data_IF_864675247139
#
_entry.id   IF_864675247139
#
_cell.length_a   1.000
_cell.length_b   1.000
_cell.length_c   1.000
_cell.angle_alpha   90.00
_cell.angle_beta   90.00
_cell.angle_gamma   90.00
#
_symmetry.space_group_name_H-M   'P 1'
#
loop_
_entity.id
_entity.type
_entity.pdbx_description
1 polymer ?
#
# COMPACT_ATOMS: atom_id res chain seq x y z
N UNK A 1 7.77 -18.68 -8.58
CA UNK A 1 8.75 -18.18 -8.70
C UNK A 1 8.33 -16.99 -7.60
N UNK A 2 9.29 -16.17 -6.34
CA UNK A 2 9.44 -15.96 -5.41
C UNK A 2 10.22 -14.71 -5.72
N UNK A 3 9.26 -13.58 -5.42
CA UNK A 3 9.65 -12.29 -6.16
C UNK A 3 11.02 -11.35 -5.43
N UNK A 4 11.72 -11.23 -5.46
CA UNK A 4 12.97 -11.08 -4.67
C UNK A 4 13.72 -9.63 -5.17
N UNK A 5 12.95 -8.45 -4.65
CA UNK A 5 13.68 -7.21 -5.04
C UNK A 5 15.04 -6.80 -3.78
N UNK A 6 16.40 -6.86 -4.42
CA UNK A 6 17.64 -6.22 -4.01
C UNK A 6 17.82 -4.77 -4.37
N UNK A 7 17.60 -3.93 -3.21
CA UNK A 7 17.64 -2.41 -3.47
C UNK A 7 19.23 -2.19 -2.54
N UNK A 8 19.91 -1.30 -3.29
CA UNK A 8 21.11 -0.68 -2.76
C UNK A 8 20.87 0.83 -3.55
N UNK A 9 22.41 1.54 -3.36
CA UNK A 9 22.35 3.11 -3.88
C UNK A 9 23.26 3.79 -2.68
N UNK A 10 23.44 4.78 -3.06
CA UNK A 10 24.69 6.05 -2.26
C UNK A 10 23.38 6.23 -0.90
N UNK A 11 24.25 6.26 0.17
CA UNK A 11 23.90 6.89 1.28
C UNK A 11 23.13 8.12 1.70
N UNK A 12 21.53 8.16 1.81
CA UNK A 12 20.64 9.37 1.57
C UNK A 12 20.15 9.41 0.31
N UNK A 13 20.31 8.27 -0.71
CA UNK A 13 19.38 8.35 -2.20
C UNK A 13 18.03 7.69 -1.66
N UNK A 14 17.22 7.05 -0.50
CA UNK A 14 16.22 6.92 -0.26
C UNK A 14 15.66 5.55 -0.39
N UNK A 15 16.67 4.71 -0.04
CA UNK A 15 16.22 3.30 0.52
C UNK A 15 15.14 2.90 1.70
N UNK A 16 15.22 3.92 2.29
CA UNK A 16 13.94 3.25 3.48
C UNK A 16 12.93 3.54 3.15
N UNK A 17 12.79 4.96 2.01
CA UNK A 17 11.30 5.14 2.01
C UNK A 17 10.90 4.37 0.71
N UNK A 18 12.12 3.54 -0.15
CA UNK A 18 11.88 2.55 -0.81
C UNK A 18 11.18 1.53 -0.31
N UNK A 19 11.93 0.86 1.20
CA UNK A 19 11.58 -0.23 1.84
C UNK A 19 10.23 -0.19 2.15
N UNK A 20 9.85 1.21 2.49
CA UNK A 20 8.60 1.13 3.03
C UNK A 20 7.12 1.47 1.60
N UNK A 21 7.64 1.70 1.07
CA UNK A 21 6.56 1.56 -0.52
C UNK A 21 6.60 0.19 -0.63
N UNK A 22 7.70 -0.84 -0.77
CA UNK A 22 7.68 -2.03 -1.05
C UNK A 22 6.11 -2.64 -0.03
N UNK A 23 6.99 -2.53 1.38
CA UNK A 23 6.29 -2.76 2.84
C UNK A 23 4.67 -2.55 2.61
N UNK A 24 3.91 -1.33 2.09
CA UNK A 24 2.39 -0.97 1.75
C UNK A 24 2.29 -1.79 0.51
N UNK A 25 2.90 -2.63 -0.02
CA UNK A 25 2.85 -3.28 -1.19
C UNK A 25 2.59 -4.55 -0.97
N UNK A 26 2.89 -4.94 0.26
CA UNK A 26 3.09 -5.97 0.49
C UNK A 26 4.29 -7.22 0.57
N UNK A 27 5.14 -6.12 0.08
CA UNK A 27 6.17 -7.25 0.64
C UNK A 27 6.80 -7.57 1.87
N UNK A 28 7.75 -8.73 2.41
CA UNK A 28 8.35 -9.05 3.31
C UNK A 28 9.48 -7.97 3.29
N UNK A 29 9.53 -6.89 3.94
CA UNK A 29 11.04 -5.89 4.00
C UNK A 29 12.24 -6.38 4.70
N UNK A 30 13.34 -6.34 4.29
CA UNK A 30 14.61 -6.53 5.62
C UNK A 30 15.22 -5.18 4.86
N UNK A 31 15.83 -4.58 6.04
CA UNK A 31 16.94 -3.53 5.92
C UNK A 31 17.93 -3.85 6.71
N UNK A 32 19.08 -3.25 5.55
CA UNK A 32 20.24 -3.54 5.63
C UNK A 32 21.36 -4.75 6.39
N UNK A 33 20.86 -5.70 5.64
CA UNK A 33 21.45 -6.86 5.64
C UNK A 33 23.79 -6.91 5.70
N UNK A 34 23.63 -7.42 6.16
CA UNK A 34 25.45 -7.55 6.11
C UNK A 34 25.72 -8.72 5.57
N UNK A 35 27.08 -9.05 4.27
CA UNK A 35 27.42 -10.22 3.61
C UNK A 35 27.05 -11.68 4.31
N UNK A 36 27.54 -11.77 5.49
CA UNK A 36 27.66 -13.27 6.15
C UNK A 36 25.82 -13.99 6.78
N UNK A 37 24.97 -12.83 6.34
CA UNK A 37 23.75 -13.62 6.88
C UNK A 37 23.13 -13.47 5.65
N UNK A 38 23.51 -12.84 4.11
CA UNK A 38 22.89 -13.28 3.29
C UNK A 38 22.99 -14.16 2.96
N UNK A 39 23.44 -15.09 2.67
CA UNK A 39 22.95 -16.64 2.30
C UNK A 39 22.31 -17.42 3.49
N UNK A 40 22.13 -17.46 4.74
CA UNK A 40 21.43 -18.37 5.56
C UNK A 40 19.93 -17.59 5.18
N UNK A 41 19.68 -16.13 5.04
CA UNK A 41 18.33 -15.52 4.16
C UNK A 41 18.11 -15.86 3.21
N UNK A 42 18.97 -16.16 2.20
CA UNK A 42 18.28 -16.52 1.51
C UNK A 42 17.63 -18.17 0.77
N UNK A 43 18.80 -19.02 1.87
CA UNK A 43 18.40 -20.32 2.31
C UNK A 43 16.78 -20.35 2.75
N UNK A 44 16.51 -19.61 4.22
CA UNK A 44 15.58 -19.23 4.23
C UNK A 44 14.26 -19.02 3.35
N UNK A 45 14.57 -17.79 2.95
CA UNK A 45 13.54 -17.73 1.97
C UNK A 45 13.46 -18.55 0.92
N UNK A 46 14.01 -19.06 0.61
CA UNK A 46 13.52 -20.33 -0.95
C UNK A 46 13.32 -21.63 -0.18
N UNK A 47 13.53 -22.07 1.07
CA UNK A 47 12.60 -23.02 1.58
C UNK A 47 11.38 -22.93 2.07
N UNK A 48 11.18 -21.66 2.29
CA UNK A 48 9.87 -21.20 3.25
C UNK A 48 8.61 -20.25 2.00
N UNK A 49 7.83 -21.13 1.78
CA UNK A 49 6.23 -20.59 1.19
C UNK A 49 5.88 -19.46 1.53
N UNK A 50 6.05 -18.91 3.01
CA UNK A 50 5.92 -17.62 3.63
C UNK A 50 6.30 -16.81 2.63
N UNK A 51 7.04 -16.54 2.15
CA UNK A 51 7.73 -15.65 1.08
C UNK A 51 7.80 -16.14 0.09
N UNK A 52 6.43 -14.83 -0.48
CA UNK A 52 6.25 -15.01 -1.93
C UNK A 52 6.85 -13.80 -2.73
N UNK A 53 6.81 -12.65 -2.05
CA UNK A 53 7.61 -11.16 -1.94
C UNK A 53 8.44 -10.42 -0.76
N UNK A 54 9.87 -10.19 -1.42
CA UNK A 54 10.71 -10.04 -0.29
C UNK A 54 11.59 -9.22 -0.90
N UNK A 55 11.84 -7.51 -0.43
CA UNK A 55 12.49 -6.24 -0.99
C UNK A 55 13.37 -6.46 0.55
N UNK A 56 14.85 -6.41 0.00
CA UNK A 56 16.04 -6.43 0.43
C UNK A 56 16.63 -5.20 0.66
N UNK A 57 16.95 -4.32 1.14
CA UNK A 57 18.26 -3.36 1.18
C UNK A 57 19.25 -3.66 1.97
N UNK A 58 20.69 -3.59 0.94
CA UNK A 58 21.75 -4.04 1.32
C UNK A 58 22.44 -2.83 1.34
N UNK A 59 24.06 -3.05 1.97
CA UNK A 59 25.18 -2.26 1.97
C UNK A 59 25.59 -1.70 1.15
N UNK A 60 26.00 -0.56 0.07
CA UNK A 60 26.25 -0.35 -1.60
C UNK A 60 27.83 -1.59 -1.76
N UNK A 61 28.56 -1.27 -0.40
CA UNK A 61 30.19 -2.56 -0.66
C UNK A 61 29.69 -3.38 -0.64
N UNK A 62 28.83 -4.41 -0.26
CA UNK A 62 27.90 -5.48 -0.13
C UNK A 62 27.43 -6.02 -1.67
N UNK A 63 27.40 -4.73 -2.54
CA UNK A 63 26.22 -5.42 -3.28
C UNK A 63 26.38 -6.30 -4.41
N UNK A 64 28.12 -6.48 -4.87
CA UNK A 64 27.93 -6.86 -6.33
C UNK A 64 28.02 -8.60 -5.43
N UNK A 65 28.81 -9.04 -4.20
CA UNK A 65 28.89 -10.14 -3.60
C UNK A 65 27.55 -10.73 -3.66
N UNK A 66 26.73 -9.81 -2.90
CA UNK A 66 25.23 -10.31 -2.69
C UNK A 66 24.37 -10.44 -4.00
N UNK A 67 24.50 -9.59 -5.48
CA UNK A 67 24.10 -10.00 -6.73
C UNK A 67 24.29 -11.56 -6.93
N UNK A 68 25.34 -11.53 -7.07
CA UNK A 68 26.67 -12.83 -7.25
C UNK A 68 25.68 -13.90 -6.17
N UNK A 69 25.81 -13.86 -5.18
CA UNK A 69 25.02 -15.16 -4.57
C UNK A 69 23.61 -15.18 -4.66
N UNK A 70 23.09 -14.30 -5.26
CA UNK A 70 21.12 -14.35 -4.95
C UNK A 70 21.21 -15.11 -6.44
N UNK A 71 21.70 -14.64 -7.45
CA UNK A 71 21.66 -15.40 -8.55
C UNK A 71 21.99 -16.77 -8.79
N UNK A 72 22.13 -17.66 -7.36
CA UNK A 72 22.52 -19.10 -7.26
C UNK A 72 21.07 -19.68 -6.87
N UNK A 73 20.09 -19.05 -6.48
CA UNK A 73 18.60 -19.18 -6.39
C UNK A 73 17.64 -19.14 -7.59
N UNK A 74 17.62 -20.36 -7.93
CA UNK A 74 16.37 -20.32 -9.85
C UNK A 74 15.01 -19.95 -9.16
N UNK A 75 14.70 -20.30 -8.04
CA UNK A 75 13.57 -20.08 -7.83
C UNK A 75 13.11 -18.59 -7.69
N UNK A 76 14.33 -17.96 -7.58
CA UNK A 76 13.93 -16.16 -6.95
C UNK A 76 13.68 -15.34 -8.61
N UNK A 77 12.53 -14.54 -8.43
CA UNK A 77 12.24 -13.49 -9.61
C UNK A 77 13.47 -12.76 -9.46
N UNK A 78 14.67 -12.25 -9.49
CA UNK A 78 15.37 -11.40 -9.28
C UNK A 78 15.29 -9.90 -9.79
N UNK A 79 15.11 -9.40 -9.27
CA UNK A 79 15.60 -7.56 -9.28
C UNK A 79 16.36 -6.48 -8.59
N UNK A 80 17.18 -6.52 -9.55
CA UNK A 80 18.39 -5.55 -8.46
C UNK A 80 18.14 -4.10 -8.86
N UNK A 81 17.62 -3.43 -8.04
CA UNK A 81 17.36 -1.88 -7.69
C UNK A 81 18.40 -1.06 -6.89
N UNK A 82 19.24 0.03 -7.83
CA UNK A 82 19.95 1.16 -7.55
C UNK A 82 19.61 2.54 -7.64
N UNK A 83 19.87 3.03 -6.43
CA UNK A 83 19.02 4.31 -6.00
C UNK A 83 20.06 4.75 -6.24
N UNK A 84 20.27 6.45 -6.73
CA UNK A 84 21.42 7.41 -6.67
C UNK A 84 20.32 8.51 -6.32
N UNK A 85 21.52 10.10 -6.22
CA UNK A 85 20.53 10.98 -5.95
C UNK A 85 21.97 12.09 -6.60
N UNK A 86 21.65 13.10 -7.06
CA UNK A 86 23.21 14.45 -7.25
C UNK A 86 23.71 14.76 -5.63
N UNK A 87 24.53 14.99 -5.75
CA UNK A 87 26.06 15.72 -4.81
C UNK A 87 24.63 16.55 -3.80
N UNK A 88 24.33 17.80 -4.47
CA UNK A 88 23.63 18.64 -4.15
C UNK A 88 22.75 18.39 -3.30
N UNK A 89 21.64 17.53 -3.97
CA UNK A 89 20.56 16.68 -3.39
C UNK A 89 20.97 16.01 -1.82
N UNK A 90 22.05 15.19 -2.17
CA UNK A 90 22.62 14.44 -1.07
C UNK A 90 23.18 15.47 0.68
N UNK A 91 23.49 16.28 -0.28
CA UNK A 91 24.19 17.25 0.67
C UNK A 91 23.20 18.29 1.72
N UNK A 92 22.01 18.36 0.78
CA UNK A 92 20.91 19.43 1.20
C UNK A 92 20.13 18.11 2.38
N UNK A 93 20.16 17.27 1.94
CA UNK A 93 19.32 15.93 2.55
C UNK A 93 19.68 15.59 3.89
N UNK A 94 21.15 15.58 3.98
CA UNK A 94 22.02 15.15 5.02
C UNK A 94 21.95 16.14 6.23
N UNK A 95 21.92 17.66 5.47
CA UNK A 95 22.27 19.45 6.53
C UNK A 95 20.85 19.29 7.19
N UNK A 96 20.10 18.58 6.63
CA UNK A 96 18.34 18.75 6.82
C UNK A 96 18.29 17.98 7.86
N UNK A 97 18.50 16.74 8.01
CA UNK A 97 18.64 15.39 8.60
C UNK A 97 19.50 15.10 9.92
N UNK A 98 19.12 14.58 10.59
CA UNK A 98 19.64 14.03 11.99
C UNK A 98 20.87 13.01 11.69
N UNK A 99 20.55 12.55 10.82
CA UNK A 99 21.44 11.00 10.85
C UNK A 99 23.05 11.37 9.86
N UNK A 100 23.69 11.30 10.05
CA UNK A 100 25.22 10.91 9.53
C UNK A 100 25.44 9.71 8.53
N UNK A 101 25.94 10.15 7.57
CA UNK A 101 26.43 9.40 6.36
C UNK A 101 27.34 8.24 7.33
N UNK A 102 27.09 7.00 7.16
CA UNK A 102 27.83 5.90 7.74
C UNK A 102 29.16 5.97 7.79
N UNK A 103 30.02 6.29 7.05
CA UNK A 103 31.37 6.32 6.42
C UNK A 103 31.97 7.55 7.42
N UNK A 104 31.14 8.41 7.60
CA UNK A 104 31.39 9.95 8.69
C UNK A 104 32.03 9.03 10.30
N UNK A 105 31.68 8.05 10.68
CA UNK A 105 31.81 7.18 12.05
C UNK A 105 33.37 6.95 11.73
N UNK A 106 33.63 6.79 10.40
CA UNK A 106 35.09 6.16 10.15
C UNK A 106 36.20 7.07 9.41
N UNK A 107 36.01 8.43 9.85
CA UNK A 107 36.67 9.60 9.86
C UNK A 107 37.13 10.72 8.89
N UNK A 108 35.97 9.86 7.82
CA UNK A 108 35.39 10.68 6.39
C UNK A 108 34.60 12.07 6.80
N UNK A 109 35.22 12.69 5.86
CA UNK A 109 34.36 14.45 5.81
C UNK A 109 32.77 13.69 4.88
N UNK A 110 31.47 14.31 4.79
CA UNK A 110 30.40 13.96 4.42
C UNK A 110 31.01 14.19 2.82
N UNK A 111 31.79 15.36 1.93
CA UNK A 111 32.34 15.40 0.55
C UNK A 111 32.61 14.14 0.02
N UNK A 112 33.84 13.51 1.16
CA UNK A 112 34.80 12.22 0.74
C UNK A 112 33.63 10.81 0.65
N UNK A 113 33.01 10.89 1.96
CA UNK A 113 32.26 9.52 2.00
C UNK A 113 30.79 9.83 0.35
N UNK A 114 30.77 10.77 0.58
CA UNK A 114 29.60 10.78 -0.77
C UNK A 114 30.83 10.42 -2.39
N UNK A 115 31.76 10.86 -2.54
CA UNK A 115 32.35 10.35 -3.42
C UNK A 115 32.87 8.92 -3.26
N UNK A 116 32.96 8.34 -2.09
CA UNK A 116 32.99 6.95 -1.98
C UNK A 116 31.56 5.96 -2.70
N UNK A 117 30.62 6.60 -2.25
CA UNK A 117 29.15 5.72 -2.43
C UNK A 117 29.24 6.08 -3.83
N UNK A 118 29.85 7.07 -4.50
CA UNK A 118 29.17 7.20 -6.28
C UNK A 118 30.57 5.94 -6.94
N UNK A 119 31.72 6.29 -6.36
CA UNK A 119 32.38 5.24 -7.14
C UNK A 119 32.51 4.17 -7.19
N UNK A 120 31.70 3.32 -5.60
CA UNK A 120 31.20 1.61 -5.74
C UNK A 120 29.95 1.75 -6.09
N UNK A 121 28.93 2.91 -6.65
CA UNK A 121 27.96 2.73 -7.60
C UNK A 121 27.99 1.99 -8.78
N UNK A 122 28.95 2.87 -9.21
CA UNK A 122 29.91 2.77 -10.83
C UNK A 122 30.05 1.35 -10.76
N UNK A 123 30.87 0.97 -9.84
CA UNK A 123 31.09 -0.54 -10.27
C UNK A 123 30.04 -1.80 -10.05
N UNK A 124 29.21 -0.93 -9.58
CA UNK A 124 27.73 -1.97 -9.44
C UNK A 124 26.65 -1.96 -10.38
N UNK A 125 26.88 -0.66 -11.23
CA UNK A 125 25.68 -0.18 -12.32
C UNK A 125 25.37 -1.33 -13.25
N UNK A 126 26.27 -2.04 -13.51
CA UNK A 126 26.17 -2.84 -14.92
C UNK A 126 25.32 -4.20 -14.60
N UNK A 127 25.12 -4.42 -13.11
CA UNK A 127 24.49 -5.66 -12.71
C UNK A 127 23.26 -5.35 -12.14
N UNK A 128 22.73 -3.45 -12.27
CA UNK A 128 21.13 -3.26 -11.72
C UNK A 128 20.43 -3.45 -13.06
N UNK A 129 18.98 -4.16 -12.41
CA UNK A 129 18.26 -4.54 -13.74
C UNK A 129 17.53 -2.99 -13.46
N UNK A 130 16.84 -2.18 -12.63
CA UNK A 130 16.74 -0.99 -12.74
C UNK A 130 17.54 0.40 -11.91
N UNK A 131 17.52 1.67 -12.23
CA UNK A 131 18.22 2.59 -11.43
C UNK A 131 17.31 3.86 -11.46
N UNK A 132 17.13 4.42 -10.32
CA UNK A 132 16.22 5.51 -10.38
C UNK A 132 17.18 6.65 -9.28
N UNK A 133 17.36 7.81 -10.57
CA UNK A 133 17.67 8.96 -9.81
C UNK A 133 16.75 9.76 -9.10
N UNK A 134 16.52 9.81 -7.70
CA UNK A 134 15.72 10.30 -6.72
C UNK A 134 15.99 12.56 -6.75
N UNK A 135 16.97 12.83 -7.48
CA UNK A 135 17.54 13.93 -6.53
C UNK A 135 16.21 15.23 -6.64
N UNK A 136 15.26 14.50 -7.99
CA UNK A 136 14.28 15.64 -8.08
C UNK A 136 12.78 15.38 -7.98
N UNK A 137 12.87 13.64 -7.28
CA UNK A 137 11.73 13.37 -7.33
C UNK A 137 10.99 13.26 -5.83
N UNK A 138 10.00 13.59 -5.86
CA UNK A 138 9.77 12.90 -4.13
C UNK A 138 8.89 11.76 -3.91
N UNK A 139 8.65 11.73 -2.45
CA UNK A 139 8.27 9.97 -2.19
C UNK A 139 6.81 9.65 -3.44
N UNK A 140 5.91 10.77 -3.50
CA UNK A 140 5.00 9.99 -4.15
C UNK A 140 5.41 9.39 -5.55
N UNK A 141 6.14 10.52 -6.20
CA UNK A 141 6.76 10.02 -7.71
C UNK A 141 7.61 8.67 -7.48
N UNK A 142 8.47 8.74 -6.48
CA UNK A 142 9.21 7.38 -5.82
C UNK A 142 8.30 6.38 -6.12
N UNK A 143 7.22 6.43 -5.43
CA UNK A 143 6.34 5.19 -4.90
C UNK A 143 5.54 4.92 -6.50
N UNK A 144 5.18 5.72 -7.51
CA UNK A 144 4.89 5.86 -8.59
C UNK A 144 5.46 4.98 -9.80
N UNK A 145 6.47 5.34 -9.64
CA UNK A 145 8.01 4.56 -10.41
C UNK A 145 8.32 3.05 -9.86
N UNK A 146 8.15 2.91 -8.70
CA UNK A 146 8.53 1.80 -8.19
C UNK A 146 7.33 0.65 -8.11
N UNK A 147 5.89 1.39 -8.20
CA UNK A 147 4.78 0.56 -8.39
C UNK A 147 4.62 -0.07 -10.04
N UNK A 148 4.79 1.10 -10.76
CA UNK A 148 4.93 0.73 -12.32
C UNK A 148 6.20 0.07 -13.58
N UNK A 149 7.64 0.25 -12.25
CA UNK A 149 8.71 0.04 -13.24
C UNK A 149 9.06 -1.53 -12.92
N UNK A 150 8.73 -2.05 -11.21
CA UNK A 150 9.26 -3.03 -10.44
C UNK A 150 8.32 -4.06 -9.80
N UNK A 151 7.19 -3.63 -9.44
CA UNK A 151 6.25 -4.26 -9.01
C UNK A 151 4.97 -4.72 -10.26
N UNK A 152 5.11 -4.49 -11.72
CA UNK A 152 4.36 -4.74 -12.32
C UNK A 152 2.95 -4.29 -12.00
N UNK A 153 3.09 -3.55 -10.77
CA UNK A 153 1.60 -3.34 -10.46
C UNK A 153 1.54 -2.21 -11.70
N UNK A 154 0.09 -1.86 -12.26
CA UNK A 154 -0.21 -0.78 -12.83
C UNK A 154 -0.47 0.23 -12.23
N UNK A 155 -0.11 1.29 -11.93
CA UNK A 155 -0.32 2.35 -10.80
C UNK A 155 -1.28 2.12 -10.24
N UNK A 156 -1.75 2.64 -9.17
CA UNK A 156 -2.59 2.73 -8.50
C UNK A 156 -4.02 1.54 -8.32
N UNK A 157 -3.25 0.16 -7.42
CA UNK A 157 -4.28 -0.14 -6.82
C UNK A 157 -5.11 0.30 -5.79
N UNK A 158 -5.31 1.53 -5.88
CA UNK A 158 -6.33 2.02 -4.56
C UNK A 158 -7.66 0.94 -4.01
N UNK A 159 -7.63 0.81 -3.04
CA UNK A 159 -8.66 0.14 -3.03
C UNK A 159 -9.59 0.54 -1.56
N UNK A 160 -11.04 0.15 -1.58
CA UNK A 160 -11.98 0.51 -1.29
C UNK A 160 -12.86 -0.02 0.02
N UNK A 161 -12.73 0.15 1.05
CA UNK A 161 -13.72 -0.81 1.90
C UNK A 161 -14.98 -0.45 2.15
N UNK A 162 -16.23 -0.88 2.15
CA UNK A 162 -17.29 -0.60 2.47
C UNK A 162 -17.60 -1.15 4.14
N UNK A 163 -17.92 0.34 5.06
CA UNK A 163 -18.18 -0.60 6.29
C UNK A 163 -19.20 -0.15 6.74
N UNK A 164 -20.48 -1.66 7.13
CA UNK A 164 -21.64 -1.59 7.22
C UNK A 164 -21.95 -1.86 9.07
N UNK A 165 -22.32 0.05 9.55
CA UNK A 165 -22.61 -0.18 10.92
C UNK A 165 -23.76 0.41 11.63
N UNK A 166 -24.27 0.42 12.98
CA UNK A 166 -24.98 0.98 13.46
C UNK A 166 -24.79 1.97 14.65
N UNK A 167 -25.20 2.53 14.50
CA UNK A 167 -24.92 4.04 15.46
C UNK A 167 -25.29 3.68 16.81
N UNK A 168 -26.24 2.88 17.05
CA UNK A 168 -26.18 2.54 19.08
C UNK A 168 -24.80 1.93 19.00
N UNK A 169 -24.01 1.34 18.17
CA UNK A 169 -22.60 0.29 18.87
C UNK A 169 -21.48 1.54 18.65
N UNK A 170 -21.79 2.62 18.56
CA UNK A 170 -20.37 3.35 18.06
C UNK A 170 -19.81 3.45 16.63
N UNK A 171 -19.18 4.84 15.97
CA UNK A 171 -18.88 5.17 14.93
C UNK A 171 -17.79 4.34 15.18
N UNK A 172 -16.69 2.88 14.14
CA UNK A 172 -15.41 3.31 13.74
C UNK A 172 -14.39 4.42 13.70
N UNK A 173 -13.69 4.26 14.14
CA UNK A 173 -12.49 5.69 14.11
C UNK A 173 -11.47 5.34 13.03
N UNK A 174 -11.79 4.44 12.55
CA UNK A 174 -11.06 3.76 10.83
C UNK A 174 -11.89 4.60 9.77
N UNK A 175 -12.89 4.96 9.48
CA UNK A 175 -13.81 5.68 8.54
C UNK A 175 -13.41 6.84 8.30
N UNK A 176 -13.02 7.15 7.23
CA UNK A 176 -12.94 8.49 6.43
C UNK A 176 -14.19 9.52 5.98
N UNK A 177 -14.91 8.86 5.49
CA UNK A 177 -16.61 9.51 5.69
C UNK A 177 -18.00 8.48 5.81
N UNK A 178 -18.83 8.87 6.47
CA UNK A 178 -19.62 8.58 7.16
C UNK A 178 -21.34 8.82 6.02
N UNK A 179 -22.27 7.90 5.49
CA UNK A 179 -23.40 8.25 4.84
C UNK A 179 -23.95 7.15 6.05
N UNK A 180 -25.10 8.16 6.44
CA UNK A 180 -26.51 7.99 7.33
C UNK A 180 -27.56 7.99 6.50
N UNK A 181 -28.08 6.43 6.59
CA UNK A 181 -28.93 6.08 5.75
C UNK A 181 -30.28 5.62 7.01
N UNK A 182 -30.35 6.57 7.67
CA UNK A 182 -31.40 5.98 8.42
C UNK A 182 -32.95 6.66 7.87
N UNK A 183 -32.53 7.73 7.15
CA UNK A 183 -34.07 8.49 6.48
C UNK A 183 -34.54 7.66 5.26
N UNK A 184 -33.84 6.64 4.92
CA UNK A 184 -33.91 5.44 3.77
C UNK A 184 -35.33 4.52 4.66
N UNK A 185 -36.24 3.70 3.44
CA UNK A 185 -37.76 2.93 4.11
C UNK A 185 -36.71 1.76 5.25
N UNK A 186 -37.43 1.79 6.29
CA UNK A 186 -37.17 0.73 6.99
C UNK A 186 -37.57 -0.51 7.14
N UNK A 187 -37.01 -1.64 6.84
CA UNK A 187 -37.40 -2.64 6.60
C UNK A 187 -37.80 -3.28 8.18
N UNK A 188 -37.88 -3.17 9.04
CA UNK A 188 -37.67 -3.23 10.56
C UNK A 188 -39.23 -3.34 10.81
N UNK A 189 -40.21 -2.38 9.89
CA UNK A 189 -41.48 -2.02 10.02
C UNK A 189 -42.32 -2.90 9.35
N UNK A 190 -41.45 -3.91 8.65
CA UNK A 190 -42.11 -4.80 7.79
C UNK A 190 -42.57 -6.49 8.09
N UNK A 191 -43.15 -6.57 9.29
CA UNK A 191 -43.66 -8.15 9.63
C UNK A 191 -42.36 -9.05 9.10
N UNK A 192 -42.32 -9.61 7.66
CA UNK A 192 -41.93 -10.20 7.28
C UNK A 192 -39.98 -9.86 6.80
N UNK A 193 -39.99 -8.81 6.90
CA UNK A 193 -38.37 -8.66 6.70
C UNK A 193 -37.80 -8.16 8.14
N UNK A 194 -38.43 -8.22 9.27
CA UNK A 194 -37.66 -7.71 10.57
C UNK A 194 -36.80 -8.45 10.99
N UNK A 195 -36.88 -9.71 10.78
CA UNK A 195 -36.01 -11.05 11.02
C UNK A 195 -34.88 -11.34 10.33
N UNK A 196 -34.87 -11.27 9.21
CA UNK A 196 -34.01 -10.89 8.04
C UNK A 196 -32.95 -9.61 8.17
N UNK A 197 -31.94 -9.63 7.37
CA UNK A 197 -30.97 -9.01 7.18
C UNK A 197 -30.64 -8.28 6.14
N UNK A 198 -29.82 -7.45 5.74
CA UNK A 198 -29.60 -6.59 4.59
C UNK A 198 -28.54 -7.39 3.18
N UNK A 199 -28.29 -8.56 3.68
CA UNK A 199 -27.82 -9.73 2.60
C UNK A 199 -28.94 -10.37 2.17
N UNK A 200 -30.36 -10.59 2.60
CA UNK A 200 -31.16 -11.27 2.07
C UNK A 200 -31.89 -10.23 1.22
N UNK A 201 -32.22 -11.25 -0.03
CA UNK A 201 -32.55 -10.72 -1.04
C UNK A 201 -33.68 -10.15 -1.05
N UNK A 202 -35.25 -10.30 -0.27
CA UNK A 202 -35.93 -9.47 0.03
C UNK A 202 -35.47 -8.18 0.77
N UNK A 203 -34.60 -8.18 1.58
CA UNK A 203 -34.45 -7.09 1.98
C UNK A 203 -33.75 -5.86 1.16
N UNK A 204 -32.62 -6.64 0.45
CA UNK A 204 -32.42 -5.45 -0.92
C UNK A 204 -33.41 -5.32 -1.68
N UNK A 205 -34.24 -6.14 -1.95
CA UNK A 205 -35.09 -5.67 -2.92
C UNK A 205 -36.32 -4.46 -2.35
N UNK A 206 -36.72 -4.52 -1.27
CA UNK A 206 -37.32 -3.54 -0.12
C UNK A 206 -36.43 -2.06 -0.79
N UNK A 207 -35.16 -2.03 0.18
CA UNK A 207 -34.20 -1.21 0.52
C UNK A 207 -33.79 -0.24 -0.42
N UNK A 208 -33.65 -1.38 -1.86
CA UNK A 208 -32.79 -0.63 -2.92
C UNK A 208 -34.15 -0.04 -4.16
N UNK A 209 -35.37 -1.09 -3.94
CA UNK A 209 -36.36 -0.91 -5.10
C UNK A 209 -37.12 0.37 -5.07
N UNK A 210 -36.68 1.19 -3.61
CA UNK A 210 -37.58 2.02 -2.83
C UNK A 210 -37.03 3.42 -4.13
N UNK A 211 -37.69 4.51 -4.33
CA UNK A 211 -37.60 5.91 -4.98
C UNK A 211 -36.66 6.55 -4.14
N UNK A 212 -37.12 6.72 -2.94
CA UNK A 212 -36.03 7.65 -2.15
C UNK A 212 -34.15 7.03 -2.06
N UNK A 213 -34.54 5.60 -1.73
CA UNK A 213 -33.16 5.05 -1.90
C UNK A 213 -32.06 5.10 -3.17
N UNK A 214 -33.23 5.17 -4.55
CA UNK A 214 -32.11 5.37 -5.69
C UNK A 214 -31.82 6.41 -5.76
N UNK A 215 -32.69 7.92 -5.34
CA UNK A 215 -32.28 9.25 -5.06
C UNK A 215 -31.12 9.71 -3.93
N UNK A 216 -31.21 8.84 -3.18
CA UNK A 216 -29.89 9.32 -2.03
C UNK A 216 -28.78 8.33 -2.70
N UNK A 217 -28.95 7.25 -3.45
CA UNK A 217 -27.96 6.83 -3.93
C UNK A 217 -27.18 7.44 -5.22
N UNK A 218 -28.08 7.88 -6.01
CA UNK A 218 -27.51 8.90 -7.18
C UNK A 218 -26.58 10.04 -6.63
N UNK A 219 -26.71 10.62 -5.22
CA UNK A 219 -25.73 11.62 -4.79
C UNK A 219 -24.93 11.32 -3.89
N UNK A 220 -24.95 10.22 -3.18
CA UNK A 220 -23.96 9.14 -3.26
C UNK A 220 -22.88 8.74 -3.34
N UNK A 221 -23.12 8.12 -4.71
CA UNK A 221 -22.28 7.80 -6.48
C UNK A 221 -21.51 8.42 -6.87
N UNK A 222 -22.31 10.02 -6.57
CA UNK A 222 -21.29 11.25 -7.57
C UNK A 222 -20.41 11.49 -6.71
N UNK A 223 -21.20 11.72 -5.26
CA UNK A 223 -19.45 12.40 -3.96
C UNK A 223 -18.72 11.42 -3.80
N UNK A 224 -19.19 9.75 -4.31
CA UNK A 224 -17.85 9.01 -3.80
C UNK A 224 -17.09 9.12 -5.07
N UNK A 225 -17.72 9.17 -6.06
CA UNK A 225 -16.65 9.23 -7.36
C UNK A 225 -15.85 10.58 -7.76
N UNK A 226 -15.87 11.48 -7.16
CA UNK A 226 -14.82 12.70 -7.12
C UNK A 226 -14.07 11.98 -5.67
N UNK A 227 -14.95 12.23 -4.79
CA UNK A 227 -13.89 11.88 -3.42
C UNK A 227 -12.82 10.76 -3.39
N UNK A 228 -13.08 9.75 -4.24
CA UNK A 228 -11.88 8.57 -4.34
C UNK A 228 -10.97 8.34 -5.46
N UNK A 229 -11.30 9.55 -6.28
CA UNK A 229 -10.41 9.88 -7.26
C UNK A 229 -9.29 11.06 -6.67
N UNK A 230 -9.86 11.76 -5.73
CA UNK A 230 -8.97 13.15 -5.27
C UNK A 230 -8.19 12.02 -4.10
N UNK A 231 -8.88 11.20 -3.32
CA UNK A 231 -8.03 10.44 -2.50
C UNK A 231 -7.26 9.68 -2.79
N UNK A 232 -7.37 9.09 -4.19
CA UNK A 232 -6.43 8.50 -4.83
C UNK A 232 -5.06 9.43 -5.80
N UNK A 233 -5.57 10.58 -5.90
CA UNK A 233 -3.96 11.60 -6.37
C UNK A 233 -3.78 12.40 -5.10
N UNK A 234 -3.85 12.00 -4.18
CA UNK A 234 -3.51 12.70 -2.85
C UNK A 234 -2.35 11.39 -2.42
N UNK A 235 -2.46 10.25 -3.46
CA UNK A 235 -1.49 9.12 -2.83
C UNK A 235 -1.58 8.22 -2.29
N UNK A 236 -3.15 8.31 -0.95
CA UNK A 236 -3.90 7.49 -0.52
C UNK A 236 -3.59 6.12 -1.34
N UNK A 237 -3.39 4.85 -0.75
CA UNK A 237 -3.48 3.49 -1.28
C UNK A 237 -4.91 2.87 -0.53
N UNK A 238 -6.03 3.45 -0.01
CA UNK A 238 -6.76 2.56 0.37
C UNK A 238 -7.72 3.99 1.14
N UNK A 239 -9.21 4.03 1.27
CA UNK A 239 -10.29 4.29 2.02
C UNK A 239 -11.42 3.07 2.43
N UNK A 240 -11.43 4.05 3.62
CA UNK A 240 -12.72 2.82 4.45
C UNK A 240 -13.82 4.00 4.31
N UNK A 241 -15.31 3.57 3.83
CA UNK A 241 -16.48 4.24 3.48
C UNK A 241 -17.11 3.75 4.48
N UNK A 242 -17.62 4.40 5.63
CA UNK A 242 -18.96 3.47 6.37
C UNK A 242 -20.16 4.25 6.03
N UNK A 243 -21.32 3.24 6.11
CA UNK A 243 -23.25 3.21 5.68
C UNK A 243 -23.34 2.93 7.12
N UNK A 244 -23.88 3.69 7.46
CA UNK A 244 -24.60 3.51 9.21
C UNK A 244 -26.19 3.81 9.29
N UNK A 245 -26.45 2.91 9.96
CA UNK A 245 -27.95 3.16 9.97
C UNK A 245 -27.78 2.76 11.78
N UNK A 246 -29.21 2.66 12.69
CA UNK A 246 -29.86 2.49 13.60
C UNK A 246 -29.44 1.43 14.35
N UNK A 247 -29.59 0.08 13.77
CA UNK A 247 -28.88 -1.10 14.45
C UNK A 247 -27.91 -2.05 13.60
N UNK A 248 -27.30 -1.82 12.37
CA UNK A 248 -26.50 -1.88 11.09
C UNK A 248 -26.92 -3.40 11.11
N UNK A 249 -27.84 -3.43 10.85
CA UNK A 249 -28.41 -5.25 10.35
C UNK A 249 -29.00 -4.99 8.94
N UNK A 250 -30.27 -3.73 8.89
CA UNK A 250 -30.72 -4.10 7.45
C UNK A 250 -30.08 -3.32 6.36
N UNK A 251 -31.06 -1.57 6.62
CA UNK A 251 -30.49 -0.64 5.43
C UNK A 251 -28.82 -0.70 5.15
N UNK A 252 -28.02 -0.30 6.16
CA UNK A 252 -26.60 0.15 6.20
C UNK A 252 -25.96 -1.03 5.59
N UNK A 253 -26.42 -2.39 5.43
CA UNK A 253 -25.57 -3.87 5.40
C UNK A 253 -26.08 -3.45 3.71
N UNK A 254 -27.59 -3.74 3.06
CA UNK A 254 -27.74 -3.61 1.75
C UNK A 254 -27.50 -2.26 0.91
N UNK A 255 -27.09 -1.40 1.41
CA UNK A 255 -26.41 -0.14 0.74
C UNK A 255 -24.94 -0.20 1.07
N UNK A 256 -23.79 -0.89 1.58
CA UNK A 256 -23.15 -0.89 2.01
C UNK A 256 -22.85 -2.41 0.76
N UNK A 257 -23.65 -3.18 0.67
CA UNK A 257 -23.19 -4.36 -0.38
C UNK A 257 -23.37 -3.94 -2.02
N UNK A 258 -24.07 -3.05 -1.90
CA UNK A 258 -24.32 -2.52 -3.05
C UNK A 258 -23.88 -1.99 -3.84
N UNK A 259 -22.76 -0.55 -2.90
CA UNK A 259 -22.10 0.37 -3.22
C UNK A 259 -20.93 -0.73 -3.42
N UNK A 260 -20.29 -1.68 -2.59
CA UNK A 260 -19.15 -2.39 -2.85
C UNK A 260 -18.83 -2.51 -4.45
N UNK A 261 -20.29 -3.82 -4.66
CA UNK A 261 -20.47 -4.03 -6.05
C UNK A 261 -20.44 -3.39 -7.67
N UNK A 262 -21.27 -2.04 -6.73
CA UNK A 262 -21.26 -0.95 -8.07
C UNK A 262 -19.59 -0.41 -8.00
N UNK A 263 -18.51 -0.23 -7.36
CA UNK A 263 -17.38 0.38 -7.74
C UNK A 263 -16.26 -0.63 -7.66
N UNK A 264 -16.45 -1.83 -7.27
CA UNK A 264 -15.87 -3.22 -7.97
C UNK A 264 -15.40 -2.86 -9.58
N UNK A 265 -16.12 -2.50 -10.14
CA UNK A 265 -15.47 -2.48 -12.22
C UNK A 265 -14.43 -1.36 -12.02
N UNK A 266 -14.44 -0.37 -10.87
CA UNK A 266 -13.47 0.84 -11.45
C UNK A 266 -12.37 0.90 -9.96
N UNK A 267 -12.15 -0.14 -8.90
CA UNK A 267 -11.48 -0.11 -7.74
C UNK A 267 -11.29 -1.30 -7.21
N UNK A 268 -10.09 -2.15 -6.48
CA UNK A 268 -10.71 -3.15 -5.71
C UNK A 268 -11.15 -2.96 -4.24
N UNK A 269 -12.34 -3.47 -4.41
CA UNK A 269 -13.43 -3.38 -3.14
C UNK A 269 -13.43 -4.65 -2.32
N UNK A 270 -13.97 -4.26 -1.10
CA UNK A 270 -13.97 -4.82 -0.36
C UNK A 270 -15.43 -4.43 0.72
N UNK A 271 -16.15 -5.11 1.28
CA UNK A 271 -17.38 -4.96 2.17
C UNK A 271 -17.01 -5.55 3.62
N UNK A 272 -17.17 -4.94 4.79
CA UNK A 272 -17.48 -5.34 6.07
C UNK A 272 -18.67 -5.13 6.64
N UNK A 273 -19.25 -5.64 7.53
CA UNK A 273 -20.94 -5.79 8.35
C UNK A 273 -20.46 -5.98 9.95
N UNK A 274 -19.97 -4.94 10.25
CA UNK A 274 -19.55 -4.89 11.48
C UNK A 274 -20.98 -5.54 12.58
N UNK A 275 -21.28 -5.33 12.46
CA UNK A 275 -22.60 -5.70 13.74
C UNK A 275 -23.57 -6.47 13.08
N UNK A 276 -23.45 -6.90 11.61
CA UNK A 276 -24.20 -7.79 11.44
C UNK A 276 -24.71 -9.14 12.22
N UNK A 277 -24.15 -9.80 12.76
CA UNK A 277 -24.12 -10.97 14.12
C UNK A 277 -23.72 -10.54 15.29
N UNK A 278 -23.74 -9.16 15.97
CA UNK A 278 -23.42 -8.75 16.98
C UNK A 278 -24.11 -8.35 18.22
N UNK A 279 -25.34 -9.18 18.53
CA UNK A 279 -26.07 -9.07 19.71
C UNK A 279 -25.60 -8.26 20.97
#
# INVERSE_FOLDING_TARGET
>A
MINVVIITGVSGSGKSSTLYTFEEAGYYVIDNIPLDVAKPLFDTISTNRKYEKVAIAIPLENANDIFKLARNYKDFDLHFLGLTCSKEALNERFRLSRKRHPLQSKGYTLSEAIERDYSILESVRLNLTNYIDTSKIDIKELKKILYNTIMGISGDKFSVMFVSFGYKKSVPQDIETVFDVRLLPNPYWVPELKELTGLDKKVQDFVLGAKETKEYLSHVIEYLNYYLEELKKSGKGHANIGIACSGGQHRSVAIAQYLCDYFAKKYETSVSHRDLYRK
#
